data_IF_771525432268
#
_entry.id   IF_771525432268
#
_cell.length_a   1.000
_cell.length_b   1.000
_cell.length_c   1.000
_cell.angle_alpha   90.00
_cell.angle_beta   90.00
_cell.angle_gamma   90.00
#
_symmetry.space_group_name_H-M   'P 1'
#
loop_
_entity.id
_entity.type
_entity.pdbx_description
1 polymer ?
#
# COMPACT_ATOMS: atom_id res chain seq x y z
N UNK A 1 47.04 -17.64 -39.97
CA UNK A 1 46.08 -17.61 -40.39
C UNK A 1 45.43 -18.72 -39.65
N UNK A 2 45.01 -19.87 -38.90
CA UNK A 2 44.07 -20.75 -38.60
C UNK A 2 44.16 -20.14 -37.04
N UNK A 3 45.46 -20.09 -35.97
CA UNK A 3 45.85 -19.63 -35.01
C UNK A 3 45.21 -18.63 -34.40
N UNK A 4 44.93 -17.55 -35.38
CA UNK A 4 44.66 -15.87 -34.91
C UNK A 4 43.20 -16.21 -35.01
N UNK A 5 42.62 -16.74 -35.73
CA UNK A 5 41.02 -16.79 -35.74
C UNK A 5 40.69 -17.34 -34.66
N UNK A 6 41.35 -18.70 -33.96
CA UNK A 6 41.13 -19.49 -33.10
C UNK A 6 41.10 -18.26 -31.69
N UNK A 7 42.32 -17.45 -31.56
CA UNK A 7 42.10 -16.07 -30.67
C UNK A 7 41.22 -15.09 -30.43
N UNK A 8 40.46 -14.86 -32.07
CA UNK A 8 39.50 -13.99 -32.04
C UNK A 8 38.57 -14.36 -31.31
N UNK A 9 38.20 -15.94 -31.82
CA UNK A 9 36.97 -16.67 -31.33
C UNK A 9 36.37 -16.62 -29.59
N UNK A 10 38.04 -16.75 -28.99
CA UNK A 10 38.08 -16.99 -27.32
C UNK A 10 37.64 -15.02 -26.88
N UNK A 11 38.31 -14.43 -27.69
CA UNK A 11 38.05 -13.38 -27.21
C UNK A 11 36.44 -12.38 -27.04
N UNK A 12 36.10 -13.34 -28.32
CA UNK A 12 34.44 -12.86 -28.62
C UNK A 12 33.65 -13.36 -27.22
N UNK A 13 34.46 -14.34 -26.66
CA UNK A 13 33.18 -15.19 -25.68
C UNK A 13 33.72 -15.21 -24.37
N UNK A 14 34.57 -13.94 -24.06
CA UNK A 14 34.40 -13.06 -22.99
C UNK A 14 33.10 -12.74 -22.23
N UNK A 15 32.15 -13.63 -21.22
CA UNK A 15 30.80 -13.37 -20.78
C UNK A 15 31.06 -11.91 -20.37
N UNK A 16 30.21 -11.00 -20.92
CA UNK A 16 30.25 -9.61 -19.81
C UNK A 16 29.50 -10.03 -18.88
N UNK A 17 30.09 -10.47 -17.48
CA UNK A 17 29.65 -10.41 -16.50
C UNK A 17 28.98 -8.94 -15.83
N UNK A 18 28.12 -8.98 -16.29
CA UNK A 18 27.13 -7.56 -15.82
C UNK A 18 27.07 -7.51 -14.17
N UNK A 19 28.05 -7.46 -13.66
CA UNK A 19 28.00 -7.27 -12.60
C UNK A 19 27.00 -6.51 -11.66
N UNK A 20 26.19 -6.56 -10.80
CA UNK A 20 25.25 -5.23 -10.34
C UNK A 20 26.44 -4.17 -10.21
N UNK A 21 25.32 -3.26 -11.00
CA UNK A 21 25.91 -1.80 -11.00
C UNK A 21 25.60 -0.94 -10.26
N UNK A 22 26.50 -0.56 -9.00
CA UNK A 22 26.32 0.71 -7.92
C UNK A 22 26.39 1.72 -8.58
N UNK A 23 25.04 2.49 -8.56
CA UNK A 23 25.32 3.51 -8.95
C UNK A 23 25.11 4.55 -8.15
N UNK A 24 26.08 5.93 -8.05
CA UNK A 24 25.70 6.53 -7.10
C UNK A 24 25.95 8.28 -7.21
N UNK A 25 25.21 8.91 -7.26
CA UNK A 25 25.31 10.27 -6.99
C UNK A 25 25.30 10.81 -5.98
N UNK A 26 26.05 12.48 -6.13
CA UNK A 26 25.76 13.08 -4.71
C UNK A 26 25.02 14.57 -4.99
N UNK A 27 24.54 14.86 -4.44
CA UNK A 27 24.26 16.51 -4.53
C UNK A 27 24.82 17.02 -3.55
N UNK A 28 25.64 18.17 -4.59
CA UNK A 28 26.71 19.18 -4.10
C UNK A 28 25.87 20.07 -2.88
N UNK A 29 24.51 20.08 -2.87
CA UNK A 29 24.28 21.78 -1.89
C UNK A 29 24.06 20.88 -0.68
N UNK A 30 23.55 19.67 -0.45
CA UNK A 30 23.09 19.03 0.57
C UNK A 30 24.35 18.26 1.36
N UNK A 31 25.03 17.38 0.39
CA UNK A 31 26.21 16.25 0.51
C UNK A 31 24.93 15.23 0.42
N UNK A 32 24.30 14.98 0.69
CA UNK A 32 23.23 13.80 0.55
C UNK A 32 23.30 13.37 -0.76
N UNK A 33 23.39 11.51 -0.77
CA UNK A 33 23.61 10.75 -1.85
C UNK A 33 22.19 9.76 -2.15
N UNK A 34 22.34 9.47 -3.42
CA UNK A 34 21.40 8.84 -4.30
C UNK A 34 22.22 7.27 -4.69
N UNK A 35 21.63 6.61 -3.97
CA UNK A 35 22.47 5.10 -4.57
C UNK A 35 21.58 3.79 -5.40
N UNK A 36 21.70 3.84 -6.51
CA UNK A 36 20.98 2.21 -6.91
C UNK A 36 22.10 1.20 -6.37
N UNK A 37 21.59 0.19 -6.44
CA UNK A 37 21.82 -0.98 -5.84
C UNK A 37 21.07 -2.30 -6.77
N UNK A 38 21.04 -2.52 -8.22
CA UNK A 38 20.21 -3.38 -8.91
C UNK A 38 20.83 -5.05 -9.11
N UNK A 39 20.83 -5.42 -7.58
CA UNK A 39 21.30 -7.17 -7.45
C UNK A 39 20.47 -7.96 -8.39
N UNK A 40 19.22 -7.41 -8.89
CA UNK A 40 18.30 -8.67 -9.10
C UNK A 40 18.65 -8.39 -10.44
N UNK A 41 18.96 -7.30 -11.13
CA UNK A 41 19.03 -6.84 -12.66
C UNK A 41 17.84 -6.71 -13.63
N UNK A 42 17.04 -6.07 -12.60
CA UNK A 42 15.70 -5.65 -13.17
C UNK A 42 15.49 -4.45 -13.98
N UNK A 43 16.42 -3.55 -14.20
CA UNK A 43 16.40 -2.14 -14.93
C UNK A 43 16.96 -2.35 -15.83
N UNK A 44 17.34 -1.50 -16.63
CA UNK A 44 18.08 -1.56 -18.14
C UNK A 44 18.66 0.18 -17.96
N UNK A 45 20.01 0.29 -18.92
CA UNK A 45 20.82 1.19 -18.44
C UNK A 45 19.98 2.71 -18.65
N UNK A 46 18.90 2.99 -19.75
CA UNK A 46 17.77 3.84 -19.75
C UNK A 46 17.05 3.94 -18.20
N UNK A 47 16.73 3.34 -17.80
CA UNK A 47 15.60 3.21 -17.07
C UNK A 47 16.83 3.73 -15.24
N UNK A 48 18.10 3.06 -15.10
CA UNK A 48 18.73 3.55 -14.38
C UNK A 48 18.73 5.54 -13.98
N UNK A 49 19.03 6.19 -15.65
CA UNK A 49 19.08 7.73 -15.27
C UNK A 49 17.61 7.80 -14.80
N UNK A 50 16.61 7.75 -15.60
CA UNK A 50 15.05 8.18 -15.23
C UNK A 50 15.42 8.22 -13.43
N UNK A 51 15.29 6.83 -12.60
CA UNK A 51 15.42 6.49 -11.69
C UNK A 51 15.83 7.56 -10.74
N UNK A 52 17.28 7.32 -11.31
CA UNK A 52 18.74 8.15 -10.28
C UNK A 52 17.65 9.68 -10.64
N UNK A 53 17.38 10.11 -11.51
CA UNK A 53 17.17 11.54 -11.63
C UNK A 53 15.52 12.25 -10.89
N UNK A 54 14.62 11.25 -10.23
CA UNK A 54 14.03 11.09 -9.92
C UNK A 54 14.22 11.20 -8.25
N UNK A 55 15.07 10.04 -7.76
CA UNK A 55 15.70 10.33 -6.85
C UNK A 55 16.38 11.39 -6.22
N UNK A 56 16.94 12.41 -7.11
CA UNK A 56 18.03 13.12 -6.74
C UNK A 56 17.17 14.62 -6.20
N UNK A 57 16.09 14.71 -6.44
CA UNK A 57 14.76 15.31 -5.85
C UNK A 57 14.26 15.18 -4.57
N UNK A 58 14.40 13.91 -3.85
CA UNK A 58 14.85 13.10 -2.43
C UNK A 58 16.09 13.58 -1.97
N UNK A 59 17.02 14.09 -2.48
CA UNK A 59 18.36 13.94 -1.94
C UNK A 59 18.64 15.67 -1.40
N UNK A 60 17.36 16.40 -1.47
CA UNK A 60 17.56 17.55 -0.19
C UNK A 60 16.97 17.54 0.65
N UNK A 61 16.61 16.20 1.18
CA UNK A 61 16.10 16.21 2.55
C UNK A 61 16.62 14.81 3.50
N UNK A 62 17.28 13.71 2.57
CA UNK A 62 17.99 12.93 3.03
C UNK A 62 19.07 12.36 1.93
N UNK A 63 19.58 11.06 2.64
CA UNK A 63 19.57 9.92 1.69
C UNK A 63 18.83 9.10 1.20
N UNK A 64 19.21 9.10 -0.21
CA UNK A 64 17.72 7.96 -0.62
C UNK A 64 18.48 6.39 -1.50
N UNK A 65 18.02 5.15 -1.44
CA UNK A 65 18.22 4.22 -2.31
C UNK A 65 16.99 3.29 -2.93
N UNK A 66 17.48 3.03 -3.91
CA UNK A 66 17.12 1.46 -4.67
C UNK A 66 17.54 0.60 -4.51
N UNK A 67 17.00 -0.45 -4.01
CA UNK A 67 17.81 -1.79 -3.69
C UNK A 67 16.85 -2.77 -4.19
N UNK A 68 17.70 -3.74 -4.89
CA UNK A 68 16.83 -5.11 -5.47
C UNK A 68 17.64 -5.92 -5.34
N UNK A 69 16.71 -7.26 -4.79
CA UNK A 69 17.66 -8.01 -4.61
C UNK A 69 17.02 -9.87 -4.60
N UNK A 70 17.69 -10.43 -4.98
CA UNK A 70 17.86 -12.21 -6.19
C UNK A 70 18.41 -12.62 -5.44
N UNK A 71 18.11 -13.49 -4.45
CA UNK A 71 19.07 -14.63 -3.88
C UNK A 71 18.11 -15.59 -2.59
N UNK A 72 19.12 -16.40 -1.78
CA UNK A 72 18.85 -18.14 -1.39
C UNK A 72 18.40 -16.98 0.39
N UNK A 73 18.56 -16.02 0.63
CA UNK A 73 17.85 -15.76 1.86
C UNK A 73 16.24 -14.99 1.69
N UNK A 74 15.75 -15.90 2.51
CA UNK A 74 14.19 -15.08 2.79
C UNK A 74 13.81 -15.02 3.88
N UNK A 75 15.33 -14.23 4.42
CA UNK A 75 14.93 -13.59 5.90
C UNK A 75 13.69 -12.19 5.56
N UNK A 76 13.07 -11.35 6.82
CA UNK A 76 12.41 -10.49 6.60
C UNK A 76 12.56 -9.49 5.75
N UNK A 77 11.59 -8.72 4.50
CA UNK A 77 12.70 -7.72 3.53
C UNK A 77 12.63 -6.74 4.26
N UNK A 78 12.62 -5.97 5.75
CA UNK A 78 12.65 -5.36 6.58
C UNK A 78 13.87 -5.07 7.32
N UNK A 79 14.76 -6.44 7.62
CA UNK A 79 16.07 -6.92 8.33
C UNK A 79 16.93 -6.87 6.75
N UNK A 80 16.79 -6.68 5.62
CA UNK A 80 17.58 -6.84 4.35
C UNK A 80 17.57 -5.74 4.35
N UNK A 81 16.52 -4.72 4.10
CA UNK A 81 16.14 -3.18 4.12
C UNK A 81 17.27 -2.30 5.03
N UNK A 82 16.97 -2.73 6.49
CA UNK A 82 17.96 -2.04 7.51
C UNK A 82 19.53 -2.85 7.25
N UNK A 83 20.07 -3.58 7.00
CA UNK A 83 21.15 -4.16 6.96
C UNK A 83 21.85 -2.83 5.85
N UNK A 84 21.21 -3.25 4.75
CA UNK A 84 21.45 -2.54 3.74
C UNK A 84 21.58 -0.96 3.67
N UNK A 85 20.62 -0.52 4.27
CA UNK A 85 20.61 0.86 4.69
C UNK A 85 21.86 1.55 5.44
N UNK A 86 22.31 0.53 6.57
CA UNK A 86 23.00 0.35 7.65
C UNK A 86 24.66 0.58 6.70
N UNK A 87 24.60 -0.41 6.33
CA UNK A 87 26.06 -0.61 5.31
C UNK A 87 26.40 0.54 4.11
N UNK A 88 25.35 1.40 3.68
CA UNK A 88 25.13 1.89 2.50
C UNK A 88 25.29 3.91 3.02
N UNK A 89 24.45 4.26 3.76
CA UNK A 89 24.26 5.49 4.57
C UNK A 89 24.65 5.97 6.36
N UNK A 90 24.86 6.63 6.47
CA UNK A 90 25.35 7.64 7.99
C UNK A 90 24.34 8.52 7.73
N UNK A 91 23.35 8.45 8.48
CA UNK A 91 22.48 9.69 9.23
C UNK A 91 20.80 9.40 8.48
N UNK A 92 20.59 10.14 7.98
CA UNK A 92 19.09 10.18 7.34
C UNK A 92 18.97 9.32 6.05
N UNK A 93 17.59 8.53 6.13
CA UNK A 93 17.89 7.96 4.48
C UNK A 93 16.50 7.18 4.77
N UNK A 94 16.43 7.34 3.09
CA UNK A 94 14.77 6.34 3.06
C UNK A 94 15.58 4.93 1.80
N UNK A 95 14.91 4.34 1.95
CA UNK A 95 15.17 3.02 0.75
C UNK A 95 14.23 2.35 0.46
N UNK A 96 13.68 2.26 -1.58
CA UNK A 96 13.15 1.46 -1.35
C UNK A 96 13.29 0.35 -1.80
N UNK A 97 12.80 -1.00 -1.70
CA UNK A 97 13.61 -2.25 -1.63
C UNK A 97 12.63 -3.21 -2.54
N UNK A 98 13.22 -3.99 -3.43
CA UNK A 98 12.67 -5.01 -4.70
C UNK A 98 13.24 -6.30 -4.04
N UNK A 99 12.52 -7.16 -3.48
CA UNK A 99 12.90 -8.62 -2.88
C UNK A 99 12.00 -8.85 -4.10
N UNK A 100 13.21 -9.60 -4.69
CA UNK A 100 12.64 -10.79 -5.92
C UNK A 100 12.27 -12.58 -5.82
N UNK A 101 13.27 -12.38 -3.89
CA UNK A 101 13.03 -13.74 -3.50
C UNK A 101 11.71 -14.68 -2.58
N UNK A 102 11.28 -13.15 -2.29
CA UNK A 102 10.09 -13.32 -1.11
C UNK A 102 8.63 -12.47 -1.68
N UNK A 103 9.15 -12.13 -3.24
CA UNK A 103 8.29 -11.32 -3.61
C UNK A 103 7.21 -10.36 -3.14
N UNK A 104 8.47 -9.35 -2.94
CA UNK A 104 7.59 -8.26 -1.87
C UNK A 104 8.45 -6.95 -2.07
N UNK A 105 7.67 -5.57 -2.17
CA UNK A 105 7.96 -4.18 -2.20
C UNK A 105 7.84 -3.94 -0.82
N UNK A 106 9.49 -3.03 -0.82
CA UNK A 106 8.93 -2.06 0.82
C UNK A 106 9.69 -0.49 0.81
N UNK A 107 9.04 0.15 1.46
CA UNK A 107 9.53 1.77 1.63
C UNK A 107 9.70 1.52 3.31
N UNK A 108 11.52 1.59 3.38
CA UNK A 108 12.07 1.45 4.68
C UNK A 108 12.62 3.20 5.09
N UNK A 109 12.64 3.46 6.42
CA UNK A 109 13.01 4.68 6.49
C UNK A 109 13.85 4.93 8.15
N UNK A 110 14.91 5.62 7.80
CA UNK A 110 15.11 5.66 9.11
C UNK A 110 14.28 6.86 10.27
N UNK A 111 14.61 5.98 11.68
CA UNK A 111 13.71 6.68 12.51
C UNK A 111 13.81 7.88 12.50
N UNK A 112 14.40 9.03 12.10
CA UNK A 112 14.12 10.62 12.12
C UNK A 112 13.45 10.77 10.84
N UNK A 113 13.44 9.91 9.42
CA UNK A 113 12.48 10.37 8.35
C UNK A 113 11.23 9.58 8.62
N UNK A 114 11.13 8.56 9.73
CA UNK A 114 9.65 8.52 9.87
C UNK A 114 8.55 9.16 10.56
N UNK A 115 9.40 10.23 11.35
CA UNK A 115 8.50 11.50 11.21
C UNK A 115 7.64 11.84 10.33
N UNK A 116 8.27 12.05 9.22
CA UNK A 116 7.69 12.42 7.96
C UNK A 116 6.77 11.55 7.37
N UNK A 117 7.86 10.39 7.04
CA UNK A 117 7.08 9.37 5.90
C UNK A 117 6.46 8.46 7.48
N UNK A 118 5.58 8.65 7.88
CA UNK A 118 4.78 7.67 8.58
C UNK A 118 4.47 6.54 8.14
N UNK A 119 4.49 5.19 9.11
CA UNK A 119 3.60 3.73 8.51
C UNK A 119 2.72 3.83 7.27
N UNK A 120 1.82 5.10 8.19
CA UNK A 120 0.66 5.18 7.23
C UNK A 120 0.57 5.58 5.93
N UNK A 121 1.54 6.76 5.90
CA UNK A 121 2.23 7.33 4.34
C UNK A 121 2.92 6.04 3.65
N UNK A 122 4.09 5.46 4.04
CA UNK A 122 4.44 4.33 3.74
C UNK A 122 3.67 3.27 3.09
N UNK A 123 2.68 2.69 3.84
CA UNK A 123 1.36 1.71 3.32
C UNK A 123 0.73 2.36 2.31
N UNK A 124 0.56 3.89 2.10
CA UNK A 124 -0.18 4.37 0.89
C UNK A 124 0.80 4.24 -0.31
N UNK A 125 1.91 4.63 -0.34
CA UNK A 125 2.83 4.45 -1.24
C UNK A 125 3.04 2.83 -1.62
N UNK A 126 3.34 1.87 -0.86
CA UNK A 126 3.49 0.75 -1.63
C UNK A 126 2.05 0.00 -2.16
N UNK A 127 1.33 0.37 -1.26
CA UNK A 127 -0.25 0.43 -2.14
C UNK A 127 -0.77 0.40 -3.00
N UNK A 128 -0.07 1.64 -4.00
CA UNK A 128 -0.13 2.34 -4.82
C UNK A 128 0.57 1.74 -6.11
N UNK A 129 1.70 1.29 -5.73
CA UNK A 129 3.07 1.17 -6.83
C UNK A 129 3.09 -0.36 -6.97
N UNK A 130 2.68 -1.84 -6.17
CA UNK A 130 2.53 -2.98 -6.14
C UNK A 130 2.19 -3.34 -7.44
N UNK A 131 1.67 -2.96 -7.84
CA UNK A 131 0.89 -3.31 -9.52
C UNK A 131 1.90 -3.23 -10.50
N UNK A 132 2.63 -2.18 -10.39
CA UNK A 132 3.98 -2.07 -11.30
C UNK A 132 4.54 -3.02 -10.78
N UNK A 133 4.98 -3.24 -9.88
CA UNK A 133 6.08 -4.44 -9.45
C UNK A 133 5.46 -5.95 -10.29
N UNK A 134 4.28 -6.01 -9.50
CA UNK A 134 3.34 -7.29 -10.58
C UNK A 134 3.39 -7.21 -11.70
N UNK A 135 3.53 -6.35 -12.84
CA UNK A 135 3.46 -6.11 -14.06
C UNK A 135 5.06 -6.34 -14.58
N UNK A 136 5.73 -6.36 -13.95
CA UNK A 136 7.06 -6.27 -14.25
C UNK A 136 7.97 -4.84 -14.69
N UNK A 137 7.00 -4.06 -14.38
CA UNK A 137 7.03 -2.49 -14.95
C UNK A 137 8.31 -2.19 -13.47
N UNK A 138 9.47 -2.81 -13.52
CA UNK A 138 10.50 -1.84 -11.97
C UNK A 138 10.24 -1.01 -11.90
N UNK A 139 11.43 -0.26 -13.19
CA UNK A 139 11.87 1.38 -12.96
C UNK A 139 10.65 2.17 -12.74
N UNK A 140 9.36 2.37 -12.93
CA UNK A 140 8.01 3.18 -12.81
C UNK A 140 7.72 2.63 -11.22
N UNK A 141 7.77 1.53 -11.16
CA UNK A 141 7.42 1.14 -9.68
C UNK A 141 7.97 2.24 -8.69
N UNK A 142 9.52 2.18 -9.09
CA UNK A 142 10.82 2.53 -7.50
C UNK A 142 10.35 3.96 -8.60
N UNK A 143 10.47 4.61 -9.62
CA UNK A 143 9.72 5.93 -9.79
C UNK A 143 8.84 6.54 -9.09
N UNK A 144 7.69 6.35 -9.65
CA UNK A 144 6.38 6.36 -8.74
C UNK A 144 6.49 6.31 -7.30
N UNK A 145 7.17 5.37 -6.40
CA UNK A 145 7.34 5.52 -4.84
C UNK A 145 8.43 6.39 -4.47
N UNK A 146 9.60 6.70 -5.49
CA UNK A 146 10.26 8.00 -4.95
C UNK A 146 9.28 9.70 -5.30
N UNK A 147 8.93 9.73 -6.41
CA UNK A 147 7.95 10.58 -7.11
C UNK A 147 6.93 11.02 -5.39
N UNK A 148 6.10 9.84 -5.18
CA UNK A 148 5.49 10.07 -3.76
C UNK A 148 6.09 10.09 -2.39
N UNK A 149 6.99 9.34 -2.34
CA UNK A 149 7.87 9.75 -1.10
C UNK A 149 8.25 11.31 -1.03
N UNK A 150 9.01 12.12 -2.51
CA UNK A 150 9.16 13.37 -2.53
C UNK A 150 8.07 14.11 -2.24
N UNK A 151 6.78 14.03 -2.43
CA UNK A 151 5.19 15.13 -2.26
C UNK A 151 4.96 14.68 -0.89
N UNK A 152 5.44 13.53 -0.45
CA UNK A 152 5.31 12.97 1.69
C UNK A 152 6.25 14.25 2.07
N UNK A 153 7.36 14.49 1.70
CA UNK A 153 8.94 14.95 2.48
C UNK A 153 8.34 16.70 2.02
N UNK A 154 7.89 16.91 1.15
CA UNK A 154 7.45 18.32 1.15
C UNK A 154 6.05 18.62 1.79
N UNK A 155 5.20 17.84 2.42
CA UNK A 155 4.33 17.95 3.44
C UNK A 155 2.72 18.22 2.22
N UNK A 156 3.19 17.18 1.48
CA UNK A 156 1.58 17.11 0.26
C UNK A 156 1.02 15.87 0.79
N UNK A 157 -0.02 15.74 0.38
CA UNK A 157 -0.75 14.33 0.78
C UNK A 157 -0.57 13.46 -0.39
N UNK A 158 -0.84 12.43 -0.29
CA UNK A 158 -1.07 11.06 -1.12
C UNK A 158 -1.82 10.43 -0.80
N UNK A 159 -2.78 10.39 -2.03
CA UNK A 159 -4.01 9.76 -1.67
C UNK A 159 -3.74 8.21 -1.72
N UNK A 160 -4.54 7.37 -1.07
CA UNK A 160 -4.35 6.11 -1.22
C UNK A 160 -5.13 5.72 -2.78
N UNK A 161 -4.87 4.59 -2.77
CA UNK A 161 -5.45 3.51 -3.85
C UNK A 161 -7.26 3.17 -3.62
N UNK A 162 -8.09 4.13 -4.90
CA UNK A 162 -9.50 4.30 -4.46
C UNK A 162 -9.92 2.52 -4.34
N UNK A 163 -10.50 2.19 -3.15
CA UNK A 163 -11.00 0.63 -3.21
C UNK A 163 -12.21 0.91 -4.19
N UNK A 164 -12.53 0.77 -5.36
CA UNK A 164 -13.51 0.87 -6.39
C UNK A 164 -14.68 0.23 -5.61
N UNK A 165 -14.55 -1.17 -4.92
CA UNK A 165 -15.40 -1.97 -3.97
C UNK A 165 -16.29 -1.33 -3.06
N UNK A 166 -15.21 -0.65 -2.02
CA UNK A 166 -16.20 0.31 -0.92
C UNK A 166 -16.67 1.63 -1.73
N UNK A 167 -16.81 1.94 -2.98
CA UNK A 167 -17.60 3.14 -3.53
C UNK A 167 -18.40 2.43 -4.07
N UNK A 168 -18.29 1.65 -4.96
CA UNK A 168 -19.70 0.68 -5.11
C UNK A 168 -21.05 -0.07 -4.68
N UNK A 169 -20.16 -0.43 -3.34
CA UNK A 169 -21.12 -0.71 -2.05
C UNK A 169 -21.68 0.26 -1.71
N UNK A 170 -21.12 1.44 -1.16
CA UNK A 170 -21.93 2.64 -1.16
C UNK A 170 -23.08 3.16 -1.44
N UNK A 171 -22.24 3.12 -3.52
CA UNK A 171 -23.42 3.71 -4.79
C UNK A 171 -24.35 2.15 -4.13
N UNK A 172 -24.86 1.17 -4.09
CA UNK A 172 -25.42 0.39 -3.91
C UNK A 172 -26.41 0.47 -2.78
N UNK A 173 -26.04 0.96 -1.63
CA UNK A 173 -26.28 1.34 -0.27
C UNK A 173 -27.28 2.09 -0.33
N UNK A 174 -27.17 3.55 -1.26
CA UNK A 174 -27.52 4.99 -1.33
C UNK A 174 -28.73 4.77 -2.06
N UNK A 175 -28.48 3.42 -3.43
CA UNK A 175 -29.28 3.59 -4.34
C UNK A 175 -30.61 2.81 -3.35
N UNK A 176 -30.51 1.39 -2.69
CA UNK A 176 -31.52 0.80 -2.02
C UNK A 176 -32.07 2.13 -1.18
N UNK A 177 -31.78 2.88 -0.34
CA UNK A 177 -32.19 3.22 0.46
C UNK A 177 -33.02 5.02 -0.25
N UNK A 178 -32.82 5.11 -1.43
CA UNK A 178 -33.46 6.21 -2.35
C UNK A 178 -34.45 5.05 -2.76
N UNK A 179 -34.51 3.93 -3.41
CA UNK A 179 -35.61 3.31 -3.75
C UNK A 179 -36.87 3.33 -2.76
N UNK A 180 -36.32 2.82 -1.30
CA UNK A 180 -37.32 2.73 -0.30
C UNK A 180 -38.10 3.97 -0.14
N UNK A 181 -37.28 5.12 0.22
CA UNK A 181 -37.95 6.09 0.45
C UNK A 181 -38.53 6.69 -0.57
N UNK A 182 -38.83 6.31 -1.82
CA UNK A 182 -39.69 6.59 -3.12
C UNK A 182 -40.58 5.60 -2.91
N UNK A 183 -40.38 4.12 -2.44
CA UNK A 183 -41.69 3.19 -2.71
C UNK A 183 -42.69 3.87 -0.81
N UNK A 184 -42.01 4.55 0.25
CA UNK A 184 -42.52 4.70 1.38
C UNK A 184 -43.19 6.02 1.01
N UNK A 185 -43.06 7.04 0.45
CA UNK A 185 -43.80 8.62 -0.14
C UNK A 185 -44.44 8.16 -1.05
N UNK A 186 -44.57 7.00 -1.65
CA UNK A 186 -45.53 6.38 -2.57
C UNK A 186 -46.64 5.87 -1.60
N UNK A 187 -46.22 4.79 -0.86
CA UNK A 187 -47.70 3.94 -0.29
C UNK A 187 -48.27 4.90 0.89
N UNK A 188 -47.93 6.26 0.94
CA UNK A 188 -48.55 6.92 2.19
C UNK A 188 -49.63 7.72 1.31
N UNK A 189 -49.65 7.98 -0.18
CA UNK A 189 -50.44 8.67 -0.86
C UNK A 189 -51.51 7.40 -1.04
N UNK A 190 -51.72 5.93 -1.12
CA UNK A 190 -53.11 5.26 -1.72
C UNK A 190 -53.71 4.78 -0.05
N UNK A 191 -53.58 4.80 1.04
CA UNK A 191 -54.30 4.83 2.31
C UNK A 191 -54.86 5.98 2.79
N UNK A 192 -55.96 6.26 1.97
CA UNK A 192 -57.34 7.77 2.36
C UNK A 192 -58.55 6.16 2.16
N UNK A 193 -58.25 5.34 2.92
CA UNK A 193 -59.69 4.72 3.18
C UNK A 193 -60.44 5.53 4.24
N UNK A 194 -61.85 5.75 3.80
CA UNK A 194 -62.78 6.66 4.25
C UNK A 194 -63.08 6.04 5.20
N UNK A 195 -63.35 6.76 6.26
CA UNK A 195 -64.05 6.13 7.55
C UNK A 195 -65.14 5.38 7.56
N UNK A 196 -66.23 5.89 6.66
CA UNK A 196 -67.60 5.68 6.24
C UNK A 196 -67.57 3.96 5.68
N UNK A 197 -66.16 3.98 4.66
CA UNK A 197 -66.24 2.66 4.05
C UNK A 197 -65.80 1.16 5.03
N UNK A 198 -65.66 1.13 6.07
CA UNK A 198 -65.08 0.42 6.99
C UNK A 198 -66.45 0.25 7.47
N UNK A 199 -67.04 1.09 8.42
CA UNK A 199 -68.72 0.97 9.03
C UNK A 199 -69.12 0.06 7.84
N UNK A 200 -69.47 0.14 7.08
CA UNK A 200 -70.51 -0.60 5.84
C UNK A 200 -69.60 -1.96 6.14
N UNK A 201 -68.48 -1.79 5.59
CA UNK A 201 -67.98 -3.39 5.36
C UNK A 201 -68.34 -4.26 6.50
N UNK A 202 -68.21 -3.65 7.94
CA UNK A 202 -68.62 -4.54 9.36
C UNK A 202 -69.70 -4.61 9.21
N UNK A 203 -70.74 -3.68 8.98
CA UNK A 203 -72.18 -3.84 9.46
C UNK A 203 -72.62 -5.35 8.65
N UNK A 204 -72.44 -5.63 7.95
CA UNK A 204 -72.54 -6.78 7.32
C UNK A 204 -71.84 -8.83 7.68
N UNK A 205 -71.02 -8.12 8.94
CA UNK A 205 -70.42 -10.39 9.41
C UNK A 205 -70.93 -9.86 10.89
N UNK A 206 -72.14 -10.30 11.20
CA UNK A 206 -72.06 -10.26 12.85
C UNK A 206 -71.21 -11.50 13.06
N UNK A 207 -70.33 -11.21 13.70
CA UNK A 207 -69.27 -12.28 13.95
C UNK A 207 -68.42 -11.85 15.25
N UNK A 208 -69.01 -11.82 16.77
CA UNK A 208 -67.93 -11.59 17.41
C UNK A 208 -66.65 -12.13 17.45
N UNK A 209 -66.00 -11.15 17.27
CA UNK A 209 -64.07 -11.83 17.70
C UNK A 209 -64.20 -11.03 18.89
N UNK A 210 -63.99 -12.30 20.08
CA UNK A 210 -62.86 -11.56 20.89
C UNK A 210 -61.81 -11.12 21.18
N UNK A 211 -61.51 -9.93 21.13
CA UNK A 211 -60.56 -9.72 20.87
C UNK A 211 -59.49 -9.79 22.62
N UNK A 212 -58.67 -10.78 21.75
CA UNK A 212 -57.64 -11.15 22.58
C UNK A 212 -56.24 -10.39 23.07
N UNK A 213 -56.50 -10.14 23.57
CA UNK A 213 -55.07 -8.91 24.38
C UNK A 213 -53.56 -9.68 24.04
N UNK A 214 -53.06 -9.68 23.14
CA UNK A 214 -51.62 -10.24 22.68
C UNK A 214 -51.03 -9.05 23.81
N UNK A 215 -50.33 -9.32 24.67
CA UNK A 215 -49.39 -8.89 25.69
C UNK A 215 -48.22 -8.91 25.19
N UNK A 216 -47.37 -8.41 24.42
CA UNK A 216 -45.97 -8.80 24.06
C UNK A 216 -44.45 -8.34 24.96
N UNK A 217 -44.41 -9.49 25.52
CA UNK A 217 -43.72 -8.86 26.83
C UNK A 217 -42.04 -8.50 25.51
N UNK A 218 -41.68 -7.24 25.79
CA UNK A 218 -40.49 -7.11 25.00
C UNK A 218 -38.77 -7.44 25.82
N UNK A 219 -38.36 -8.63 25.63
CA UNK A 219 -37.33 -9.11 26.84
C UNK A 219 -35.95 -8.27 25.91
N UNK A 220 -35.81 -7.22 26.91
CA UNK A 220 -34.41 -6.17 26.16
C UNK A 220 -32.87 -7.18 26.74
N UNK A 221 -32.72 -7.64 26.32
CA UNK A 221 -31.22 -8.90 26.28
C UNK A 221 -30.40 -7.87 25.60
N UNK A 222 -29.48 -7.42 26.73
CA UNK A 222 -28.22 -6.60 26.96
C UNK A 222 -27.44 -7.53 26.69
N UNK A 223 -26.79 -7.44 25.50
CA UNK A 223 -25.44 -8.03 24.95
C UNK A 223 -24.27 -7.42 25.32
N UNK A 224 -23.72 -6.94 26.10
CA UNK A 224 -22.20 -6.37 26.55
C UNK A 224 -21.46 -7.02 25.52
N UNK A 225 -21.33 -6.78 24.04
CA UNK A 225 -20.11 -7.22 23.45
C UNK A 225 -18.91 -6.74 23.74
N UNK A 226 -18.46 -7.11 23.87
CA UNK A 226 -16.53 -6.80 24.26
C UNK A 226 -16.21 -7.27 23.43
N UNK A 227 -15.66 -5.58 22.14
CA UNK A 227 -14.68 -5.76 21.46
C UNK A 227 -13.29 -5.76 21.39
N UNK A 228 -12.91 -7.02 21.32
CA UNK A 228 -11.53 -7.20 21.06
C UNK A 228 -10.72 -6.64 20.33
N UNK A 229 -9.79 -5.71 20.52
CA UNK A 229 -8.83 -5.34 19.60
C UNK A 229 -8.09 -5.89 19.78
N UNK A 230 -7.49 -6.51 18.28
CA UNK A 230 -6.18 -7.37 17.96
C UNK A 230 -5.36 -6.65 17.66
N UNK A 231 -4.51 -6.17 18.67
CA UNK A 231 -3.51 -6.17 18.94
C UNK A 231 -1.83 -6.48 18.25
N UNK A 232 -1.90 -6.38 16.86
CA UNK A 232 -0.84 -6.92 16.49
C UNK A 232 0.56 -6.42 17.10
N UNK A 233 0.82 -6.47 17.88
CA UNK A 233 1.94 -6.42 18.97
C UNK A 233 3.45 -6.67 17.89
N UNK A 234 4.03 -5.98 16.89
CA UNK A 234 4.70 -6.09 16.01
C UNK A 234 6.34 -5.83 17.85
N UNK A 235 6.82 -7.24 17.57
CA UNK A 235 7.70 -7.32 18.66
C UNK A 235 8.89 -6.57 18.02
N UNK A 236 10.08 -5.65 18.52
CA UNK A 236 11.26 -5.32 18.18
C UNK A 236 12.06 -5.95 19.44
N UNK A 237 13.02 -6.76 18.45
CA UNK A 237 14.25 -7.64 19.09
C UNK A 237 15.31 -6.30 18.86
N UNK A 238 15.54 -5.68 19.95
CA UNK A 238 17.07 -4.62 20.22
C UNK A 238 18.39 -5.71 19.92
N UNK A 239 18.75 -5.85 18.88
CA UNK A 239 20.24 -5.85 18.82
C UNK A 239 21.00 -4.90 18.82
N UNK A 240 22.36 -4.75 19.82
CA UNK A 240 22.82 -3.22 19.79
C UNK A 240 23.90 -3.57 18.85
N UNK A 241 24.18 -2.62 17.75
CA UNK A 241 24.89 -2.57 16.90
C UNK A 241 25.33 -1.29 16.58
N UNK A 242 26.16 0.03 16.55
CA UNK A 242 25.91 1.26 16.00
C UNK A 242 25.12 1.72 15.21
N UNK A 243 24.32 0.93 14.56
CA UNK A 243 23.43 1.53 13.44
C UNK A 243 22.24 2.64 13.63
N UNK A 244 21.78 2.98 13.33
CA UNK A 244 20.58 4.33 13.26
C UNK A 244 19.00 2.90 12.88
N UNK A 245 18.49 2.72 13.75
CA UNK A 245 17.07 2.03 13.54
C UNK A 245 16.19 2.42 12.77
N UNK A 246 15.52 1.96 12.12
CA UNK A 246 14.38 2.04 10.93
C UNK A 246 13.17 1.37 11.37
N UNK A 247 12.57 1.86 10.05
CA UNK A 247 11.15 0.86 9.85
C UNK A 247 10.62 1.05 8.48
N UNK A 248 9.38 -0.02 7.60
CA UNK A 248 8.96 0.60 6.60
C UNK A 248 7.54 -0.13 6.78
N UNK A 249 6.94 -0.01 5.26
CA UNK A 249 6.16 -0.66 4.74
C UNK A 249 5.93 -1.08 3.57
N UNK A 250 5.65 -2.86 4.32
CA UNK A 250 5.76 -3.80 2.55
C UNK A 250 4.98 -4.33 2.26
N UNK A 251 4.74 -4.56 0.93
CA UNK A 251 3.84 -5.45 0.02
C UNK A 251 4.10 -6.41 -0.80
N UNK A 252 3.19 -7.51 -0.54
CA UNK A 252 3.28 -8.68 -1.92
C UNK A 252 2.89 -8.20 -2.89
N UNK A 253 3.76 -8.90 -4.02
CA UNK A 253 3.20 -8.74 -5.45
C UNK A 253 3.65 -9.93 -6.05
#
# INVERSE_FOLDING_TARGET
MKRIAAFLLILLLVPCFAGAEKLTKTNEETGYIAVIDDGALLMDAAEYNDVMNTMMGITDYCNVGLYTYHGESRAYVGDKAEEWANKTFTGHCTLFMIDMTTRQIMLWSSSDMRKTITQAKGNIIVDNVYTYASDKEYARCAMTAFNQTLRVLKGETVSGPMKYISNALLAVVVALLLAYLLISTRHEQEVKVSLPEIITATAGMGAVIGAKKLSRKVHHSSSSGGGSHGGFGGGSSGGGGGGFSGGGSSHGF
#
